data_IF_459375103729
#
_entry.id   IF_459375103729
#
_cell.length_a   1.000
_cell.length_b   1.000
_cell.length_c   1.000
_cell.angle_alpha   90.00
_cell.angle_beta   90.00
_cell.angle_gamma   90.00
#
_symmetry.space_group_name_H-M   'P 1'
#
loop_
_entity.id
_entity.type
_entity.pdbx_description
1 polymer ?
#
# COMPACT_ATOMS: atom_id res chain seq x y z
N UNK A 1 -19.79 -20.64 1.72
CA UNK A 1 -20.32 -19.76 2.47
C UNK A 1 -18.60 -19.08 2.77
N UNK A 2 -18.50 -17.97 1.98
CA UNK A 2 -17.56 -16.83 1.61
C UNK A 2 -17.90 -15.41 2.02
N UNK A 3 -17.74 -15.69 3.62
CA UNK A 3 -18.13 -14.29 4.31
C UNK A 3 -16.89 -13.21 3.73
N UNK A 4 -18.18 -12.24 3.15
CA UNK A 4 -17.29 -10.80 2.66
C UNK A 4 -16.67 -9.93 3.76
N UNK A 5 -15.60 -9.26 3.13
CA UNK A 5 -14.65 -8.42 3.54
C UNK A 5 -15.21 -6.95 3.71
N UNK A 6 -16.50 -6.76 4.80
CA UNK A 6 -17.16 -6.13 5.02
C UNK A 6 -17.24 -5.48 6.04
N UNK A 7 -15.89 -5.28 6.49
CA UNK A 7 -15.52 -4.65 8.27
C UNK A 7 -13.72 -3.98 7.45
N UNK A 8 -12.91 -3.89 6.16
CA UNK A 8 -11.99 -3.16 6.29
C UNK A 8 -12.50 -1.84 6.36
N UNK A 9 -11.76 -0.86 7.92
CA UNK A 9 -11.88 0.36 7.60
C UNK A 9 -10.12 0.75 6.82
N UNK A 10 -10.52 1.70 6.30
CA UNK A 10 -9.80 2.09 4.82
C UNK A 10 -8.54 2.08 5.33
N UNK A 11 -7.55 1.15 6.15
CA UNK A 11 -6.36 2.11 6.55
C UNK A 11 -4.86 1.07 6.44
N UNK A 12 -5.15 0.41 5.03
CA UNK A 12 -4.16 -0.46 4.91
C UNK A 12 -3.71 -0.71 3.30
N UNK A 13 -3.38 1.05 2.67
CA UNK A 13 -2.89 1.07 1.37
C UNK A 13 -1.68 0.47 0.75
N UNK A 14 -1.31 -0.82 0.37
CA UNK A 14 -0.28 -1.18 -0.76
C UNK A 14 0.50 -1.15 -1.85
N UNK A 15 1.22 -0.70 -1.65
CA UNK A 15 2.39 -0.12 -3.22
C UNK A 15 1.98 -1.78 -3.97
N UNK A 16 2.88 -1.11 -5.26
CA UNK A 16 2.89 -2.08 -5.93
C UNK A 16 3.15 -2.92 -5.78
N UNK A 17 4.68 -3.12 -4.79
CA UNK A 17 5.39 -4.42 -4.11
C UNK A 17 4.68 -4.60 -3.82
N UNK A 18 3.85 -4.62 -2.10
CA UNK A 18 3.16 -5.23 -1.37
C UNK A 18 2.09 -5.66 -1.98
N UNK A 19 1.26 -5.22 -3.33
CA UNK A 19 0.11 -6.11 -3.53
C UNK A 19 0.68 -7.18 -4.40
N UNK A 20 1.84 -7.16 -5.01
CA UNK A 20 2.38 -8.35 -5.78
C UNK A 20 3.24 -9.30 -4.54
N UNK A 21 3.53 -8.68 -3.48
CA UNK A 21 4.38 -9.65 -2.32
C UNK A 21 2.38 -10.60 -2.01
N UNK A 22 1.57 -9.95 -1.63
CA UNK A 22 0.45 -10.49 -1.02
C UNK A 22 -0.45 -11.74 -2.10
N UNK A 23 -0.46 -10.82 -3.65
CA UNK A 23 -1.24 -11.86 -4.28
C UNK A 23 -0.53 -12.89 -5.23
N UNK A 24 0.78 -13.02 -5.00
CA UNK A 24 1.34 -13.77 -6.23
C UNK A 24 2.71 -14.04 -5.30
N UNK A 25 3.23 -13.51 -4.38
CA UNK A 25 4.43 -13.51 -3.51
C UNK A 25 4.08 -14.50 -2.30
N UNK A 26 2.88 -15.10 -2.03
CA UNK A 26 2.76 -15.76 -1.22
C UNK A 26 2.69 -15.65 0.20
N UNK A 27 2.74 -14.08 0.23
CA UNK A 27 2.58 -13.20 1.99
C UNK A 27 0.88 -13.13 2.18
N UNK A 28 0.72 -13.46 3.21
CA UNK A 28 -0.32 -13.70 3.73
C UNK A 28 -0.83 -11.89 4.66
N UNK A 29 -1.65 -11.46 4.82
CA UNK A 29 -2.25 -10.78 6.41
C UNK A 29 -3.35 -11.20 6.76
N UNK A 30 -3.66 -11.21 7.94
CA UNK A 30 -4.68 -11.44 9.02
C UNK A 30 -5.06 -9.48 9.55
N UNK A 31 -6.42 -9.94 9.84
CA UNK A 31 -6.51 -8.60 10.58
C UNK A 31 -7.39 -9.03 11.90
N UNK A 32 -6.76 -8.11 12.83
CA UNK A 32 -7.07 -8.61 14.33
C UNK A 32 -8.20 -7.41 14.68
N UNK A 33 -9.05 -7.97 15.70
CA UNK A 33 -10.17 -7.50 16.06
C UNK A 33 -10.31 -5.77 16.45
N UNK A 34 -8.85 -5.24 16.07
CA UNK A 34 -9.07 -3.35 16.26
C UNK A 34 -8.07 -2.72 15.16
N UNK A 35 -7.91 -3.82 13.75
CA UNK A 35 -7.71 -3.10 12.68
C UNK A 35 -6.04 -3.36 12.66
N UNK A 36 -5.36 -4.25 14.01
CA UNK A 36 -4.30 -4.41 13.87
C UNK A 36 -3.80 -5.56 12.90
N UNK A 37 -3.18 -5.60 11.80
CA UNK A 37 -2.56 -6.26 10.67
C UNK A 37 -1.62 -6.91 11.24
N UNK A 38 -1.80 -8.20 11.49
CA UNK A 38 -0.73 -9.04 10.94
C UNK A 38 -0.17 -9.77 9.72
N UNK A 39 1.30 -9.70 9.24
CA UNK A 39 1.94 -9.69 8.20
C UNK A 39 2.59 -11.24 8.65
N UNK A 40 2.63 -12.45 7.46
CA UNK A 40 3.55 -13.52 7.24
C UNK A 40 4.13 -13.50 5.93
N UNK A 41 5.24 -13.85 6.24
CA UNK A 41 6.33 -13.96 4.82
C UNK A 41 5.44 -15.63 4.32
N UNK A 42 6.28 -15.68 2.91
CA UNK A 42 5.70 -17.19 2.30
C UNK A 42 6.14 -17.81 3.06
N UNK A 43 7.13 -18.16 3.56
CA UNK A 43 7.63 -19.32 4.66
C UNK A 43 6.43 -20.04 6.08
N UNK A 44 5.45 -18.81 6.23
CA UNK A 44 4.15 -18.97 7.44
C UNK A 44 4.64 -18.12 8.55
N UNK A 45 6.35 -17.23 8.48
CA UNK A 45 6.66 -16.51 9.70
C UNK A 45 5.88 -15.61 10.01
N UNK A 46 6.07 -15.01 11.19
CA UNK A 46 5.15 -13.96 11.09
C UNK A 46 5.78 -12.88 11.47
N UNK A 47 5.68 -11.21 10.47
CA UNK A 47 6.48 -10.00 10.52
C UNK A 47 6.34 -9.52 12.11
N UNK A 48 7.25 -9.22 12.83
CA UNK A 48 7.22 -8.00 13.44
C UNK A 48 6.61 -6.79 12.81
N UNK A 49 5.61 -6.01 13.53
CA UNK A 49 4.96 -4.95 13.62
C UNK A 49 6.11 -3.59 13.18
N UNK A 50 6.85 -3.49 13.95
CA UNK A 50 8.23 -2.78 13.85
C UNK A 50 9.58 -3.98 13.34
N UNK A 51 10.17 -3.93 12.26
CA UNK A 51 11.92 -3.93 12.28
C UNK A 51 12.31 -3.85 13.22
N UNK A 52 12.87 -4.79 13.86
CA UNK A 52 14.51 -4.77 14.44
C UNK A 52 15.00 -3.57 14.23
N UNK A 53 15.56 -2.51 15.01
CA UNK A 53 16.38 -1.45 15.09
C UNK A 53 17.49 -2.30 13.95
N UNK A 54 17.74 -1.81 12.42
CA UNK A 54 18.93 -1.99 12.43
C UNK A 54 20.27 -1.79 12.93
N UNK A 55 21.09 -2.54 13.25
CA UNK A 55 22.74 -2.55 14.08
C UNK A 55 23.42 -1.80 13.22
N UNK A 56 23.36 -1.14 12.12
CA UNK A 56 24.06 -0.15 11.72
C UNK A 56 23.57 1.40 12.50
N UNK A 57 24.60 1.51 13.40
CA UNK A 57 24.77 2.77 14.19
C UNK A 57 25.27 3.80 13.11
N UNK A 58 25.33 3.70 11.79
CA UNK A 58 26.11 4.42 11.03
C UNK A 58 25.66 5.50 10.53
N UNK A 59 24.15 5.38 10.37
CA UNK A 59 23.13 6.53 9.55
C UNK A 59 22.54 7.30 10.76
N UNK A 60 23.33 8.53 11.16
CA UNK A 60 22.98 9.73 11.58
C UNK A 60 21.54 9.59 12.26
N UNK A 61 21.65 9.70 13.54
CA UNK A 61 19.97 9.75 14.11
C UNK A 61 19.33 10.58 13.77
N UNK A 62 19.81 11.86 12.22
CA UNK A 62 19.10 12.94 11.81
C UNK A 62 18.36 12.32 10.75
N UNK A 63 19.05 11.19 10.06
CA UNK A 63 18.51 10.89 8.76
C UNK A 63 16.72 11.23 8.82
N UNK A 64 16.22 10.30 9.67
CA UNK A 64 15.17 10.95 9.83
C UNK A 64 14.64 11.77 10.19
N UNK A 65 15.27 13.00 10.77
CA UNK A 65 14.93 14.25 10.44
C UNK A 65 14.80 14.91 9.35
N UNK A 66 15.68 14.38 8.61
CA UNK A 66 15.72 14.88 7.03
C UNK A 66 14.55 14.38 6.20
N UNK A 67 14.28 13.02 6.39
CA UNK A 67 13.07 11.99 5.85
C UNK A 67 11.29 13.51 6.52
N UNK A 68 11.19 13.48 7.71
CA UNK A 68 10.21 14.15 8.26
C UNK A 68 10.15 15.91 8.18
N UNK A 69 11.24 16.31 7.71
CA UNK A 69 11.33 17.64 7.40
C UNK A 69 11.01 17.76 5.57
N UNK A 70 11.18 17.11 5.09
CA UNK A 70 10.45 17.07 3.65
C UNK A 70 9.35 16.39 3.34
N UNK A 71 9.03 15.48 4.55
CA UNK A 71 7.41 14.69 4.77
C UNK A 71 6.68 16.67 4.74
N UNK A 72 6.80 16.92 5.82
CA UNK A 72 5.96 18.46 6.08
C UNK A 72 6.26 19.37 4.65
N UNK A 73 7.28 19.34 4.16
CA UNK A 73 7.03 20.53 3.21
C UNK A 73 6.30 20.60 2.08
N UNK A 74 6.14 19.08 1.67
CA UNK A 74 5.38 18.23 0.38
C UNK A 74 3.76 18.04 1.25
N UNK A 75 3.24 18.59 2.28
CA UNK A 75 2.49 18.06 2.81
C UNK A 75 2.25 16.76 3.14
N UNK A 76 2.62 15.95 3.04
CA UNK A 76 3.22 14.23 3.53
C UNK A 76 2.55 14.16 4.72
N UNK A 77 1.38 13.61 5.11
CA UNK A 77 1.09 13.16 6.26
C UNK A 77 0.57 11.65 6.24
N UNK A 78 0.67 10.86 7.68
CA UNK A 78 -0.23 9.29 7.76
C UNK A 78 -0.60 9.16 6.71
N UNK A 79 -2.21 10.13 6.31
CA UNK A 79 -3.21 9.80 5.34
C UNK A 79 -2.68 9.73 3.97
N UNK A 80 -1.75 10.58 3.82
CA UNK A 80 -1.45 11.00 2.02
C UNK A 80 -1.62 9.43 1.30
N UNK A 81 -1.38 8.16 1.98
CA UNK A 81 -1.55 7.08 0.71
C UNK A 81 -2.74 6.70 1.44
N UNK A 82 -3.50 7.55 2.07
CA UNK A 82 -5.14 6.51 2.51
C UNK A 82 -6.06 6.72 0.81
N UNK A 83 -6.03 6.14 0.63
CA UNK A 83 -7.27 6.46 -1.08
C UNK A 83 -8.50 6.82 -0.48
N UNK A 84 -8.74 7.89 -1.04
CA UNK A 84 -10.27 8.69 -0.68
C UNK A 84 -11.34 7.84 -1.15
N UNK A 85 -11.57 6.38 -1.36
CA UNK A 85 -12.48 5.73 -2.04
C UNK A 85 -13.54 5.35 -0.92
N UNK A 86 -14.79 5.52 -1.08
CA UNK A 86 -15.67 5.28 -0.03
C UNK A 86 -16.58 3.84 0.49
N UNK A 87 -15.84 3.37 -0.63
CA UNK A 87 -16.59 2.08 -0.64
C UNK A 87 -17.47 1.78 -1.93
N UNK A 88 -17.61 2.84 -2.75
CA UNK A 88 -18.64 2.20 -4.20
C UNK A 88 -18.34 1.47 -5.21
N UNK A 89 -18.96 0.70 -5.81
CA UNK A 89 -18.32 -0.24 -6.59
C UNK A 89 -17.43 0.58 -7.57
N UNK A 90 -16.08 -0.31 -7.60
CA UNK A 90 -15.31 -0.61 -8.36
C UNK A 90 -15.57 -0.39 -10.34
N UNK A 91 -15.78 0.76 -10.36
CA UNK A 91 -16.09 1.10 -12.08
C UNK A 91 -14.40 0.78 -12.72
N UNK A 92 -15.26 -1.26 -13.07
CA UNK A 92 -13.84 -1.56 -13.70
C UNK A 92 -13.54 -1.02 -15.28
N UNK A 93 -14.86 -1.19 -15.78
CA UNK A 93 -14.68 -0.16 -17.46
C UNK A 93 -14.27 1.03 -17.37
N UNK A 94 -14.42 1.69 -16.32
CA UNK A 94 -14.09 3.48 -16.61
C UNK A 94 -12.04 3.11 -15.72
N UNK A 95 -12.35 2.36 -15.03
CA UNK A 95 -10.85 1.99 -14.64
C UNK A 95 -9.90 1.46 -15.43
N UNK A 96 -9.65 0.17 -16.59
CA UNK A 96 -9.58 0.39 -17.67
C UNK A 96 -9.43 1.22 -19.13
N UNK A 97 -10.61 1.92 -19.21
CA UNK A 97 -10.58 3.00 -20.19
C UNK A 97 -9.35 4.19 -19.50
N UNK A 98 -9.23 4.75 -18.34
CA UNK A 98 -8.56 5.09 -18.29
C UNK A 98 -6.81 4.39 -18.54
N UNK A 99 -6.58 3.58 -18.13
CA UNK A 99 -5.36 2.68 -18.04
C UNK A 99 -5.13 2.86 -19.39
N UNK A 100 -6.34 2.49 -20.38
CA UNK A 100 -5.41 1.89 -21.97
C UNK A 100 -5.75 3.17 -22.95
N UNK A 101 -6.59 3.87 -22.25
CA UNK A 101 -7.21 5.02 -23.22
C UNK A 101 -5.85 6.08 -23.31
N UNK A 102 -5.05 5.94 -21.97
CA UNK A 102 -3.62 6.72 -22.04
C UNK A 102 -2.88 6.01 -23.52
N UNK A 103 -2.75 5.40 -23.84
CA UNK A 103 -1.58 4.68 -24.76
C UNK A 103 -2.31 5.23 -26.31
N UNK A 104 -3.40 5.68 -26.62
CA UNK A 104 -3.65 5.89 -27.79
C UNK A 104 -3.66 7.72 -28.07
N UNK A 105 -2.42 8.24 -28.39
CA UNK A 105 -2.22 9.45 -28.27
C UNK A 105 -1.02 9.61 -29.91
N UNK A 106 -1.10 8.58 -30.37
CA UNK A 106 0.21 8.80 -31.44
C UNK A 106 -1.27 8.96 -32.80
N UNK A 107 -0.99 9.62 -33.38
CA UNK A 107 -1.55 10.39 -34.31
C UNK A 107 -1.37 9.15 -35.35
N UNK A 108 -2.84 8.64 -36.15
CA UNK A 108 -2.89 7.57 -37.15
C UNK A 108 -2.22 8.69 -38.28
N UNK A 109 -1.05 8.20 -38.57
CA UNK A 109 -0.14 8.58 -40.08
C UNK A 109 -1.79 8.49 -41.04
N UNK A 110 -1.77 9.80 -42.26
CA UNK A 110 -2.32 9.97 -43.38
C UNK A 110 -2.11 9.03 -44.41
#
# INVERSE_FOLDING_TARGET
MYRSWDNLGADSKGCRFHHRAVHEGGWRVEMGHAGAARFRDPTGRVVPAVPPAHEDVRAPRTADAGLRNWHRKEGIDPWTATSRWQGDPLDLDWALWVLWGQYDTRPLAA
#
